data_IF_886015690730
#
_entry.id   IF_886015690730
#
_cell.length_a   1.000
_cell.length_b   1.000
_cell.length_c   1.000
_cell.angle_alpha   90.00
_cell.angle_beta   90.00
_cell.angle_gamma   90.00
#
_symmetry.space_group_name_H-M   'P 1'
#
loop_
_entity.id
_entity.type
_entity.pdbx_description
1 polymer ?
#
# COMPACT_ATOMS: atom_id res chain seq x y z
N UNK A 1 8.16 1.00 27.41
CA UNK A 1 7.39 0.26 26.20
C UNK A 1 8.19 1.08 24.83
N UNK A 2 8.39 -0.26 24.23
CA UNK A 2 9.07 0.33 22.67
C UNK A 2 7.93 1.12 21.67
N UNK A 3 9.26 1.90 21.18
CA UNK A 3 7.81 2.58 19.66
C UNK A 3 7.44 1.35 19.13
N UNK A 4 7.65 0.13 19.06
CA UNK A 4 6.30 -0.96 18.54
C UNK A 4 5.26 -1.65 19.23
N UNK A 5 5.65 -1.88 20.66
CA UNK A 5 4.58 -2.07 21.69
C UNK A 5 3.43 -0.79 21.63
N UNK A 6 4.16 0.37 21.70
CA UNK A 6 3.15 1.52 21.43
C UNK A 6 2.50 1.74 20.38
N UNK A 7 2.79 1.45 18.97
CA UNK A 7 1.97 1.23 17.91
C UNK A 7 1.12 0.43 18.05
N UNK A 8 1.75 -1.05 18.63
CA UNK A 8 0.45 -2.18 18.39
C UNK A 8 -0.44 -1.12 19.65
N UNK A 9 -0.26 -1.44 20.46
CA UNK A 9 -1.35 -0.58 21.10
C UNK A 9 -1.96 0.41 20.64
N UNK A 10 -1.67 1.33 20.14
CA UNK A 10 -3.19 2.22 18.97
C UNK A 10 -3.42 1.43 18.24
N UNK A 11 -3.38 0.39 17.26
CA UNK A 11 -3.69 -0.10 16.47
C UNK A 11 -4.96 -0.90 17.50
N UNK A 12 -4.55 -1.67 18.36
CA UNK A 12 -5.74 -2.06 19.10
C UNK A 12 -6.62 -1.48 19.93
N UNK A 13 -6.43 0.17 20.01
CA UNK A 13 -7.27 0.96 20.69
C UNK A 13 -8.05 1.57 20.21
N UNK A 14 -7.50 1.41 18.45
CA UNK A 14 -8.14 2.02 17.55
C UNK A 14 -9.31 0.52 16.86
N UNK A 15 -8.87 -0.51 17.08
CA UNK A 15 -9.91 -1.88 16.88
C UNK A 15 -10.91 -1.33 17.88
N UNK A 16 -10.75 -1.48 18.89
CA UNK A 16 -11.34 -1.49 20.22
C UNK A 16 -12.42 -0.16 20.20
N UNK A 17 -12.12 0.87 19.47
CA UNK A 17 -13.09 1.88 19.00
C UNK A 17 -13.97 1.55 17.98
N UNK A 18 -13.32 0.97 17.11
CA UNK A 18 -14.64 0.37 15.89
C UNK A 18 -15.52 -0.63 16.86
N UNK A 19 -15.10 -1.64 17.69
CA UNK A 19 -15.99 -2.17 17.86
C UNK A 19 -17.06 -2.13 18.97
N UNK A 20 -16.83 -0.49 20.19
CA UNK A 20 -17.39 0.06 20.44
C UNK A 20 -18.34 0.61 19.40
N UNK A 21 -18.59 0.81 18.69
CA UNK A 21 -19.85 1.83 17.08
C UNK A 21 -20.09 0.55 16.71
N UNK A 22 -19.99 -0.52 16.93
CA UNK A 22 -21.04 -1.81 16.32
C UNK A 22 -19.85 -1.93 14.88
N UNK A 23 -18.61 -1.87 14.68
CA UNK A 23 -18.21 -2.03 13.33
C UNK A 23 -17.08 -3.06 13.77
N UNK A 24 -16.78 -3.74 14.82
CA UNK A 24 -16.16 -5.06 15.38
C UNK A 24 -16.08 -6.18 14.08
N UNK A 25 -15.27 -6.11 13.57
CA UNK A 25 -15.51 -7.44 12.70
C UNK A 25 -15.96 -7.20 11.21
N UNK A 26 -16.37 -5.83 10.96
CA UNK A 26 -16.85 -5.57 10.00
C UNK A 26 -16.37 -5.34 8.92
N UNK A 27 -16.45 -5.95 7.87
CA UNK A 27 -16.00 -5.68 6.00
C UNK A 27 -15.68 -4.23 6.12
N UNK A 28 -15.60 -2.77 7.08
CA UNK A 28 -15.52 -1.68 6.79
C UNK A 28 -14.42 -1.33 7.95
N UNK A 29 -14.35 -2.03 9.27
CA UNK A 29 -13.45 -1.61 9.90
C UNK A 29 -11.92 -1.62 9.22
N UNK A 30 -11.22 -2.33 8.70
CA UNK A 30 -9.89 -2.31 7.95
C UNK A 30 -9.89 -0.68 7.53
N UNK A 31 -10.93 -0.30 6.79
CA UNK A 31 -10.65 0.29 6.16
C UNK A 31 -10.63 2.35 6.95
N UNK A 32 -11.40 1.92 7.90
CA UNK A 32 -11.49 2.99 8.96
C UNK A 32 -10.10 3.35 9.42
N UNK A 33 -9.35 1.64 10.40
CA UNK A 33 -8.52 1.79 10.87
C UNK A 33 -7.31 2.02 9.87
N UNK A 34 -6.90 1.53 8.92
CA UNK A 34 -5.92 1.30 7.69
C UNK A 34 -5.44 3.49 7.08
N UNK A 35 -6.81 3.78 7.30
CA UNK A 35 -6.61 5.60 6.64
C UNK A 35 -6.26 6.13 8.09
N UNK A 36 -7.33 6.18 8.89
CA UNK A 36 -6.81 6.62 10.45
C UNK A 36 -5.51 7.09 10.53
N UNK A 37 -5.15 5.14 10.79
CA UNK A 37 -3.46 4.99 10.55
C UNK A 37 -2.67 5.72 10.26
N UNK A 38 -3.20 5.99 8.71
CA UNK A 38 -2.03 6.46 7.57
C UNK A 38 -2.32 8.01 8.09
N UNK A 39 -3.29 8.41 8.59
CA UNK A 39 -3.63 9.69 8.82
C UNK A 39 -2.39 10.16 9.52
N UNK A 40 -2.39 9.99 11.21
CA UNK A 40 -1.56 9.92 11.77
C UNK A 40 -0.06 10.04 11.67
N UNK A 41 0.45 8.57 10.69
CA UNK A 41 1.73 8.62 10.01
C UNK A 41 2.19 9.51 9.47
N UNK A 42 0.93 10.09 8.30
CA UNK A 42 1.20 11.26 7.49
C UNK A 42 1.66 12.58 8.56
N UNK A 43 0.69 13.10 9.60
CA UNK A 43 0.41 13.99 10.22
C UNK A 43 1.81 13.86 10.40
N UNK A 44 2.61 13.00 11.19
CA UNK A 44 4.23 13.03 11.99
C UNK A 44 5.45 12.97 11.28
N UNK A 45 4.88 12.23 9.92
CA UNK A 45 6.03 12.37 9.17
C UNK A 45 6.40 13.33 8.62
N UNK A 46 5.34 14.76 8.13
CA UNK A 46 5.56 16.07 7.92
C UNK A 46 5.56 16.85 8.92
N UNK A 47 5.71 16.70 10.70
CA UNK A 47 5.98 17.72 11.45
C UNK A 47 7.43 17.51 11.52
N UNK A 48 7.90 15.69 11.77
CA UNK A 48 9.47 15.37 11.42
C UNK A 48 9.64 16.20 10.59
N UNK A 49 9.70 16.18 8.65
CA UNK A 49 9.85 16.94 7.61
C UNK A 49 10.01 18.20 7.84
N UNK A 50 9.34 18.79 8.21
CA UNK A 50 9.46 20.27 8.38
C UNK A 50 10.79 20.58 9.74
N UNK A 51 10.67 20.02 10.74
CA UNK A 51 11.85 20.37 11.94
C UNK A 51 13.00 19.96 11.47
N UNK A 52 13.32 18.91 10.45
CA UNK A 52 14.64 17.91 10.00
C UNK A 52 14.75 18.92 8.48
N UNK A 53 13.91 19.71 8.32
CA UNK A 53 14.27 20.65 6.57
C UNK A 53 15.24 21.46 6.14
N UNK A 54 15.97 22.06 7.49
CA UNK A 54 16.91 23.28 7.54
C UNK A 54 16.74 24.22 7.40
N UNK A 55 15.56 24.67 6.94
CA UNK A 55 14.77 25.78 6.53
C UNK A 55 14.76 26.76 7.74
N UNK A 56 14.89 28.02 7.60
CA UNK A 56 15.34 28.71 8.59
C UNK A 56 13.55 29.31 9.36
N UNK A 57 13.07 28.74 8.79
CA UNK A 57 11.02 28.86 9.55
C UNK A 57 11.20 27.73 10.05
N UNK A 58 11.92 26.26 10.17
CA UNK A 58 11.66 25.10 11.16
C UNK A 58 12.30 25.49 12.17
N UNK A 59 13.26 26.30 12.46
CA UNK A 59 14.03 26.93 13.67
C UNK A 59 12.88 27.02 14.88
N UNK A 60 11.84 27.96 14.42
CA UNK A 60 10.37 28.56 15.50
C UNK A 60 9.89 27.43 15.75
N UNK A 61 9.96 26.33 14.88
CA UNK A 61 8.79 25.14 14.99
C UNK A 61 9.29 24.10 16.10
N UNK A 62 10.94 23.97 15.71
CA UNK A 62 11.79 23.24 16.31
C UNK A 62 11.89 22.94 18.05
N UNK A 63 12.08 24.61 18.12
CA UNK A 63 11.77 25.37 19.52
C UNK A 63 11.04 25.49 20.23
N UNK A 64 9.81 25.46 19.44
CA UNK A 64 8.19 25.22 20.23
C UNK A 64 8.27 24.34 20.38
N UNK A 65 7.09 24.30 21.73
CA UNK A 65 6.74 22.79 23.03
C UNK A 65 5.57 22.13 22.09
N UNK A 66 4.67 22.57 21.19
CA UNK A 66 4.09 22.22 20.47
C UNK A 66 4.32 22.42 18.98
N UNK A 67 4.99 21.85 17.94
CA UNK A 67 5.25 22.04 16.22
C UNK A 67 4.38 22.51 15.71
N UNK A 68 3.01 21.79 15.61
CA UNK A 68 1.63 21.97 15.19
C UNK A 68 0.82 23.96 15.56
N UNK A 69 0.78 24.09 16.53
CA UNK A 69 0.95 25.40 16.56
C UNK A 69 1.98 26.24 16.20
N UNK A 70 3.30 25.89 16.07
CA UNK A 70 3.86 26.78 15.72
C UNK A 70 4.15 26.77 14.22
N UNK A 71 3.35 25.57 13.76
CA UNK A 71 3.37 25.72 12.08
C UNK A 71 1.88 26.56 11.85
N UNK A 72 0.74 26.64 12.97
CA UNK A 72 -0.35 27.33 12.36
C UNK A 72 0.03 28.47 12.75
N UNK A 73 0.99 29.41 13.22
CA UNK A 73 1.01 30.65 13.59
C UNK A 73 2.13 31.06 12.37
N UNK A 74 3.01 30.49 11.69
CA UNK A 74 3.38 31.38 10.29
C UNK A 74 2.30 31.55 9.16
N UNK A 75 2.86 32.50 8.91
CA UNK A 75 2.26 33.65 8.09
C UNK A 75 1.79 32.67 6.42
N UNK A 76 1.04 32.82 5.56
CA UNK A 76 0.80 32.19 4.40
C UNK A 76 2.45 32.19 3.24
N UNK A 77 3.09 33.35 3.21
CA UNK A 77 4.31 33.33 2.70
C UNK A 77 5.22 32.50 3.16
N UNK A 78 5.28 32.64 4.91
CA UNK A 78 6.47 31.79 5.64
C UNK A 78 6.42 30.21 5.34
N UNK A 79 5.01 30.10 5.51
CA UNK A 79 4.82 28.68 5.25
C UNK A 79 4.90 28.27 3.58
N UNK A 80 4.54 28.43 2.52
CA UNK A 80 4.98 28.54 1.31
C UNK A 80 6.32 28.56 0.79
N UNK A 81 7.02 29.14 1.42
CA UNK A 81 8.28 28.99 1.32
C UNK A 81 9.16 27.62 2.05
N UNK A 82 8.48 27.74 3.53
CA UNK A 82 8.91 26.30 4.06
C UNK A 82 7.89 24.90 3.37
N UNK A 83 6.89 24.85 3.01
CA UNK A 83 6.74 23.51 2.00
C UNK A 83 7.55 23.87 1.05
N UNK A 84 7.63 24.84 0.36
CA UNK A 84 8.64 24.47 -1.28
C UNK A 84 10.30 24.04 -1.07
N UNK A 85 10.27 23.95 0.28
CA UNK A 85 11.96 23.33 0.75
C UNK A 85 11.97 21.88 1.23
N UNK A 86 10.44 21.57 1.44
CA UNK A 86 10.31 20.18 1.41
C UNK A 86 10.56 18.73 0.41
N UNK A 87 10.60 17.63 0.42
CA UNK A 87 10.27 16.47 -0.73
C UNK A 87 9.06 17.07 -1.26
N UNK A 88 9.03 17.14 -2.73
CA UNK A 88 7.33 16.52 -3.67
C UNK A 88 7.00 15.68 -3.16
N UNK A 89 7.78 14.78 -2.68
CA UNK A 89 7.12 13.48 -1.96
C UNK A 89 6.52 12.94 -0.90
N UNK A 90 6.73 14.45 -0.28
CA UNK A 90 5.87 14.91 1.05
C UNK A 90 4.37 15.07 1.17
N UNK A 91 3.34 14.17 2.29
CA UNK A 91 2.04 14.75 2.08
C UNK A 91 2.08 17.03 2.45
N UNK A 92 1.21 17.23 1.55
CA UNK A 92 1.26 18.91 1.63
C UNK A 92 -0.32 19.21 2.79
N UNK A 93 0.21 19.31 3.91
CA UNK A 93 -1.01 19.86 4.69
C UNK A 93 -1.08 20.84 5.43
N UNK A 94 -2.38 21.32 5.78
CA UNK A 94 -2.82 23.07 5.84
C UNK A 94 -2.83 22.72 7.87
N UNK A 95 -2.70 24.17 8.16
CA UNK A 95 -3.16 24.06 9.79
C UNK A 95 -4.31 23.16 10.31
N UNK A 96 -5.33 23.36 9.23
CA UNK A 96 -6.48 22.53 9.51
C UNK A 96 -6.19 21.36 9.80
N UNK A 97 -6.07 20.71 8.68
CA UNK A 97 -5.62 19.39 8.77
C UNK A 97 -4.92 18.46 9.95
N UNK A 98 -3.59 18.84 10.51
CA UNK A 98 -3.15 18.39 11.70
C UNK A 98 -4.05 18.00 12.86
N UNK A 99 -3.98 16.87 13.21
CA UNK A 99 -4.26 16.48 14.38
C UNK A 99 -4.82 17.00 15.77
N UNK A 100 -3.53 17.94 16.42
CA UNK A 100 -4.08 18.94 16.91
C UNK A 100 -4.95 19.89 16.88
N UNK A 101 -5.52 20.58 15.88
CA UNK A 101 -6.55 21.51 15.09
C UNK A 101 -7.18 20.95 15.33
N UNK A 102 -7.74 19.38 14.78
CA UNK A 102 -9.05 18.52 15.16
C UNK A 102 -9.05 18.35 16.81
N UNK A 103 -8.33 17.72 17.39
CA UNK A 103 -8.22 18.02 18.78
C UNK A 103 -8.85 18.85 19.77
N UNK A 104 -8.47 20.21 19.24
CA UNK A 104 -8.94 21.73 19.71
C UNK A 104 -10.59 21.74 19.67
N UNK A 105 -10.94 21.12 18.19
CA UNK A 105 -12.29 21.68 17.63
C UNK A 105 -13.10 20.29 18.17
N UNK A 106 -13.20 19.27 19.07
CA UNK A 106 -13.60 18.70 19.24
C UNK A 106 -14.90 19.01 20.26
N UNK A 107 -15.13 20.04 20.64
CA UNK A 107 -16.20 20.32 21.38
C UNK A 107 -17.40 20.81 20.17
N UNK A 108 -17.39 20.74 19.34
CA UNK A 108 -18.53 21.48 18.34
C UNK A 108 -18.98 20.92 17.79
N UNK A 109 -20.70 20.87 17.42
CA UNK A 109 -21.73 19.88 17.39
C UNK A 109 -21.48 19.17 15.84
N UNK A 110 -20.54 19.45 14.93
CA UNK A 110 -21.06 19.06 13.42
C UNK A 110 -19.76 18.37 13.66
N UNK A 111 -18.67 17.83 14.56
CA UNK A 111 -17.58 17.58 14.47
C UNK A 111 -17.27 16.43 14.11
N UNK A 112 -18.43 15.10 13.53
CA UNK A 112 -18.25 14.23 12.26
C UNK A 112 -17.94 14.49 10.62
N UNK A 113 -18.22 16.04 10.63
CA UNK A 113 -18.44 16.79 9.51
C UNK A 113 -17.54 17.17 9.30
N UNK A 114 -16.65 17.72 10.33
CA UNK A 114 -15.52 18.70 10.58
C UNK A 114 -14.19 17.21 9.93
N UNK A 115 -14.49 16.28 10.69
CA UNK A 115 -13.51 15.02 10.13
C UNK A 115 -13.41 14.49 9.01
N UNK A 116 -14.71 14.16 8.53
CA UNK A 116 -14.87 13.90 7.48
C UNK A 116 -14.55 14.71 6.32
N UNK A 117 -14.69 16.32 6.26
CA UNK A 117 -14.12 17.17 5.69
C UNK A 117 -13.07 16.90 5.73
N UNK A 118 -11.76 17.48 6.69
CA UNK A 118 -10.29 16.94 7.02
C UNK A 118 -9.92 15.99 6.09
N UNK A 119 -10.17 14.98 6.13
CA UNK A 119 -9.73 13.19 5.31
C UNK A 119 -9.83 13.66 3.69
N UNK A 120 -11.33 14.48 3.34
CA UNK A 120 -11.25 15.06 2.05
C UNK A 120 -10.63 15.76 1.43
N UNK A 121 -10.25 16.89 2.17
CA UNK A 121 -9.35 17.63 2.02
C UNK A 121 -8.03 17.53 1.68
N UNK A 122 -7.47 16.57 2.77
CA UNK A 122 -6.34 16.14 2.77
C UNK A 122 -5.92 15.35 1.33
N UNK A 123 -6.98 14.24 1.19
CA UNK A 123 -6.96 13.46 -0.15
C UNK A 123 -7.06 13.95 -1.08
N UNK A 124 -7.97 15.39 -1.67
CA UNK A 124 -8.21 16.46 -2.68
C UNK A 124 -6.29 16.92 -3.13
N UNK A 125 -6.04 17.44 -2.18
CA UNK A 125 -5.20 18.54 -2.17
C UNK A 125 -3.36 17.53 -2.12
N UNK A 126 -3.32 16.57 -1.97
CA UNK A 126 -2.77 15.39 -2.30
C UNK A 126 -2.97 14.44 -3.40
N UNK A 127 -3.83 14.45 -4.06
CA UNK A 127 -4.51 13.33 -5.32
C UNK A 127 -3.42 12.69 -6.18
N UNK A 128 -2.14 13.73 -6.33
CA UNK A 128 -1.21 13.91 -7.16
C UNK A 128 -0.23 12.79 -6.80
N UNK A 129 -0.40 12.54 -5.76
CA UNK A 129 0.56 12.07 -4.78
C UNK A 129 -0.15 10.47 -3.91
N UNK A 130 -1.13 10.41 -3.17
CA UNK A 130 -1.98 9.56 -2.44
C UNK A 130 -3.35 9.42 -3.44
N UNK A 131 -3.15 8.98 -4.49
CA UNK A 131 -4.46 8.19 -5.11
C UNK A 131 -3.81 7.10 -5.35
N UNK A 132 -5.16 6.12 -5.61
CA UNK A 132 -4.81 4.24 -6.71
C UNK A 132 -5.08 5.11 -8.31
N UNK A 133 -4.16 4.45 -8.90
CA UNK A 133 -4.14 4.78 -10.09
C UNK A 133 -5.02 3.37 -11.20
N UNK A 134 -6.18 3.28 -11.96
CA UNK A 134 -6.62 2.35 -12.16
C UNK A 134 -6.51 1.68 -13.51
N UNK A 135 -6.58 0.96 -14.16
CA UNK A 135 -5.97 0.31 -16.07
C UNK A 135 -6.49 1.46 -16.76
N UNK A 136 -7.59 2.30 -16.06
CA UNK A 136 -7.93 3.46 -17.49
C UNK A 136 -7.83 4.65 -17.18
N UNK A 137 -6.63 5.06 -16.19
CA UNK A 137 -5.82 6.40 -15.41
C UNK A 137 -6.87 7.24 -14.99
N UNK A 138 -8.23 6.42 -13.78
CA UNK A 138 -8.32 7.13 -13.11
C UNK A 138 -8.44 7.48 -11.48
N UNK A 139 -7.83 8.24 -10.80
CA UNK A 139 -7.31 8.68 -9.79
C UNK A 139 -8.68 8.38 -8.52
N UNK A 140 -8.49 6.83 -7.63
CA UNK A 140 -9.04 7.12 -6.54
C UNK A 140 -8.42 7.55 -5.23
N UNK A 141 -8.76 8.27 -4.53
CA UNK A 141 -8.33 9.00 -3.04
C UNK A 141 -8.14 7.65 -2.07
N UNK A 142 -6.86 7.98 -1.66
CA UNK A 142 -7.26 7.08 -0.49
C UNK A 142 -7.69 7.48 0.58
N UNK A 143 -7.89 8.22 0.94
CA UNK A 143 -8.69 9.39 2.10
C UNK A 143 -10.06 9.48 1.92
N UNK A 144 -11.40 9.17 2.11
CA UNK A 144 -12.61 8.88 2.36
C UNK A 144 -13.56 9.38 3.69
N UNK A 145 -14.77 10.14 3.67
CA UNK A 145 -15.47 10.23 4.63
C UNK A 145 -15.24 8.83 5.54
N UNK A 146 -15.22 8.94 6.67
CA UNK A 146 -15.28 7.82 7.67
C UNK A 146 -16.40 7.72 8.70
N UNK A 147 -16.93 8.37 8.88
CA UNK A 147 -17.85 8.62 10.30
C UNK A 147 -19.52 8.21 9.36
N UNK A 148 -19.67 7.76 8.10
CA UNK A 148 -20.74 7.34 7.18
C UNK A 148 -20.53 5.74 7.34
N UNK A 149 -19.70 4.96 7.74
CA UNK A 149 -19.59 3.53 8.09
C UNK A 149 -20.42 3.12 9.76
N UNK A 150 -20.57 4.66 10.42
CA UNK A 150 -21.01 4.62 11.63
C UNK A 150 -22.68 4.59 11.07
N UNK A 151 -23.49 3.58 11.79
CA UNK A 151 -25.08 3.49 11.22
C UNK A 151 -26.05 4.66 11.81
N UNK A 152 -25.78 4.79 13.23
CA UNK A 152 -26.43 5.78 14.07
C UNK A 152 -25.92 7.16 13.96
N UNK A 153 -26.57 8.09 13.03
CA UNK A 153 -25.83 9.10 12.74
C UNK A 153 -25.80 9.94 14.47
N UNK A 154 -26.21 9.84 15.70
CA UNK A 154 -26.20 10.19 16.74
C UNK A 154 -24.78 9.95 17.58
N UNK A 155 -24.24 8.81 17.06
CA UNK A 155 -22.73 8.14 17.36
C UNK A 155 -21.56 8.74 16.57
N UNK A 156 -21.57 9.54 15.22
CA UNK A 156 -20.76 9.55 14.19
C UNK A 156 -20.00 10.58 14.65
N UNK A 157 -20.14 12.08 15.79
CA UNK A 157 -19.54 12.66 15.90
C UNK A 157 -18.61 12.17 17.45
N UNK A 158 -19.18 11.35 18.65
CA UNK A 158 -18.32 10.47 19.26
C UNK A 158 -17.53 9.74 19.04
N UNK A 159 -17.82 9.06 17.84
CA UNK A 159 -17.02 8.01 17.05
C UNK A 159 -16.00 9.08 16.73
N UNK A 160 -15.94 9.96 16.06
CA UNK A 160 -14.62 10.95 15.32
C UNK A 160 -14.04 11.33 16.48
N UNK A 161 -14.57 11.90 17.54
CA UNK A 161 -13.88 12.29 18.90
C UNK A 161 -12.88 11.36 19.24
N UNK A 162 -13.42 10.12 19.67
CA UNK A 162 -12.80 8.62 19.88
C UNK A 162 -11.37 8.50 19.04
N UNK A 163 -11.44 8.56 17.91
CA UNK A 163 -10.62 8.28 17.15
C UNK A 163 -9.65 9.44 17.16
N UNK A 164 -9.99 10.46 17.26
CA UNK A 164 -9.07 11.70 16.99
C UNK A 164 -8.30 11.87 18.58
N UNK A 165 -8.77 11.13 20.10
CA UNK A 165 -8.50 10.90 21.30
C UNK A 165 -7.25 10.11 20.93
N UNK A 166 -7.52 9.37 20.40
CA UNK A 166 -6.27 7.90 20.14
C UNK A 166 -4.88 8.66 19.13
N UNK A 167 -5.29 8.95 18.11
CA UNK A 167 -4.58 10.17 17.52
C UNK A 167 -3.67 10.89 18.43
N UNK A 168 -4.43 11.80 18.89
CA UNK A 168 -3.31 13.04 19.53
C UNK A 168 -2.36 12.13 20.50
N UNK A 169 -3.04 11.55 21.31
CA UNK A 169 -2.04 10.74 22.08
C UNK A 169 -1.06 9.92 22.24
N UNK A 170 -0.41 9.76 20.66
CA UNK A 170 0.33 9.12 20.24
C UNK A 170 1.33 9.99 19.54
N UNK A 171 2.46 9.30 18.94
CA UNK A 171 4.02 9.78 18.30
C UNK A 171 4.43 8.88 17.41
N UNK A 172 4.37 8.79 16.15
CA UNK A 172 5.75 8.10 15.13
C UNK A 172 6.80 8.92 14.88
N UNK A 173 7.65 9.92 15.95
CA UNK A 173 8.67 10.23 15.39
C UNK A 173 10.05 9.43 15.76
N UNK A 174 9.91 8.87 16.89
CA UNK A 174 10.84 7.95 17.45
C UNK A 174 10.92 6.22 16.11
N UNK A 175 9.64 6.44 15.50
CA UNK A 175 9.90 5.24 14.32
C UNK A 175 10.51 5.87 13.19
N UNK A 176 10.80 7.29 13.15
CA UNK A 176 11.43 7.04 11.88
C UNK A 176 12.79 7.49 11.58
N UNK A 177 13.35 6.94 12.88
CA UNK A 177 14.73 6.69 12.67
C UNK A 177 14.99 4.77 12.85
N UNK A 178 13.50 4.19 12.56
CA UNK A 178 13.45 2.77 12.52
C UNK A 178 13.95 2.30 11.40
N UNK A 179 13.76 0.86 11.08
CA UNK A 179 14.80 0.24 9.84
C UNK A 179 12.98 -0.61 9.33
N UNK A 180 13.49 -1.07 8.06
CA UNK A 180 12.36 -2.17 7.17
C UNK A 180 11.83 -2.47 8.21
N UNK A 181 11.84 -3.38 8.84
CA UNK A 181 11.73 -4.31 10.04
C UNK A 181 10.45 -4.29 10.64
N UNK A 182 10.59 -2.56 11.63
CA UNK A 182 10.05 -2.04 11.89
C UNK A 182 8.43 -1.92 11.51
N UNK A 183 8.25 -1.29 10.25
CA UNK A 183 7.27 -0.87 9.83
C UNK A 183 6.64 -2.50 9.02
N UNK A 184 7.13 -2.92 8.27
CA UNK A 184 6.84 -4.46 8.03
C UNK A 184 6.18 -5.30 9.19
N UNK A 185 6.55 -5.29 10.28
CA UNK A 185 6.28 -6.22 11.24
C UNK A 185 4.95 -5.09 11.76
N UNK A 186 4.91 -3.61 11.67
CA UNK A 186 3.25 -3.30 12.12
C UNK A 186 2.59 -3.44 10.72
N UNK A 187 2.74 -3.08 9.39
CA UNK A 187 1.87 -3.40 8.35
C UNK A 187 1.26 -4.94 8.59
N UNK A 188 2.35 -5.92 9.16
CA UNK A 188 1.68 -7.35 9.08
C UNK A 188 0.65 -7.34 10.28
N UNK A 189 1.40 -6.61 11.39
CA UNK A 189 -0.12 -6.86 12.48
C UNK A 189 -1.53 -5.99 11.92
N UNK A 190 -1.17 -4.93 11.54
CA UNK A 190 -2.52 -3.84 11.01
C UNK A 190 -3.65 -4.90 10.48
N UNK A 191 -2.83 -5.77 9.21
CA UNK A 191 -3.45 -6.33 8.65
C UNK A 191 -4.16 -7.95 8.89
N UNK A 192 -3.53 -8.41 9.99
CA UNK A 192 -3.36 -9.55 10.46
C UNK A 192 -4.95 -10.23 10.65
N UNK A 193 -5.64 -9.78 11.55
CA UNK A 193 -7.07 -10.09 11.53
C UNK A 193 -8.14 -10.02 10.41
N UNK A 194 -7.91 -9.71 9.37
CA UNK A 194 -8.54 -9.08 8.09
C UNK A 194 -8.06 -10.04 7.21
N UNK A 195 -7.00 -10.97 7.58
CA UNK A 195 -6.58 -11.97 7.02
C UNK A 195 -7.19 -13.40 7.32
N UNK A 196 -7.10 -13.32 8.09
CA UNK A 196 -8.19 -14.18 9.06
C UNK A 196 -10.02 -14.70 8.97
N UNK A 197 -10.44 -12.99 9.33
CA UNK A 197 -11.78 -13.09 9.20
C UNK A 197 -12.66 -13.34 7.69
N UNK A 198 -11.63 -13.24 6.40
CA UNK A 198 -12.61 -13.63 5.42
C UNK A 198 -12.76 -15.08 5.11
N UNK A 199 -12.70 -15.87 5.80
CA UNK A 199 -13.03 -17.28 5.77
C UNK A 199 -11.55 -17.72 4.52
N UNK A 200 -10.68 -17.37 4.75
CA UNK A 200 -9.60 -18.17 3.81
C UNK A 200 -9.75 -17.30 2.31
N UNK A 201 -10.80 -16.46 2.21
CA UNK A 201 -10.42 -16.04 1.17
C UNK A 201 -9.77 -14.84 0.71
N UNK A 202 -9.24 -14.36 2.14
CA UNK A 202 -8.24 -13.08 2.15
C UNK A 202 -6.68 -13.90 2.61
N UNK A 203 -6.95 -14.78 3.20
CA UNK A 203 -5.32 -15.40 3.04
C UNK A 203 -4.61 -15.70 1.77
N UNK A 204 -5.20 -16.05 0.99
CA UNK A 204 -4.38 -16.03 -0.67
C UNK A 204 -3.47 -14.60 -1.08
N UNK A 205 -3.75 -13.47 -0.71
CA UNK A 205 -3.31 -12.60 -1.07
C UNK A 205 -1.89 -11.67 0.01
N UNK A 206 -1.84 -13.13 1.27
CA UNK A 206 -0.54 -12.09 1.92
C UNK A 206 0.28 -13.35 2.06
N UNK A 207 1.97 -13.16 1.09
CA UNK A 207 2.84 -13.70 1.60
C UNK A 207 3.50 -13.20 2.99
N UNK A 208 4.08 -14.40 3.89
CA UNK A 208 4.79 -14.52 4.82
C UNK A 208 6.08 -13.65 4.32
N UNK A 209 6.47 -12.85 5.73
CA UNK A 209 8.06 -11.67 5.66
C UNK A 209 8.85 -12.76 5.17
N UNK A 210 8.77 -13.96 5.99
CA UNK A 210 10.06 -14.64 5.95
C UNK A 210 10.07 -15.36 4.33
N UNK A 211 9.38 -15.94 4.08
CA UNK A 211 9.30 -16.17 2.44
C UNK A 211 9.90 -15.02 1.19
N UNK A 212 9.27 -13.22 1.77
CA UNK A 212 9.72 -12.48 1.25
C UNK A 212 10.85 -12.17 1.57
N UNK A 213 11.70 -12.02 2.19
CA UNK A 213 13.04 -12.07 2.58
C UNK A 213 13.77 -13.03 1.96
N UNK A 214 13.61 -14.28 1.90
CA UNK A 214 14.16 -15.81 1.13
C UNK A 214 14.51 -15.34 -0.42
N UNK A 215 13.19 -14.75 -0.58
CA UNK A 215 12.89 -14.67 -2.25
C UNK A 215 14.00 -13.19 -3.03
N UNK A 216 13.81 -12.00 -1.85
CA UNK A 216 14.48 -11.29 -2.06
C UNK A 216 16.09 -11.84 -2.42
N UNK A 217 16.59 -12.37 -1.00
CA UNK A 217 17.95 -12.35 -0.55
C UNK A 217 18.50 -13.07 -2.06
N UNK A 218 17.80 -14.47 -2.47
CA UNK A 218 18.07 -14.82 -3.34
C UNK A 218 18.33 -14.36 -4.63
N UNK A 219 17.75 -13.78 -4.93
CA UNK A 219 17.34 -12.61 -6.04
C UNK A 219 18.83 -11.58 -6.10
N UNK A 220 18.61 -11.00 -5.01
CA UNK A 220 19.10 -9.87 -5.04
C UNK A 220 21.31 -10.72 -4.92
N UNK A 221 21.27 -11.34 -4.26
CA UNK A 221 22.26 -12.19 -3.64
C UNK A 221 23.83 -11.26 -3.03
N UNK A 222 24.79 -11.33 -3.55
CA UNK A 222 25.96 -10.48 -2.86
C UNK A 222 26.36 -9.11 -3.54
N UNK A 223 25.23 -8.77 -4.45
CA UNK A 223 25.35 -7.10 -5.09
C UNK A 223 25.22 -6.30 -4.52
N UNK A 224 26.20 -5.64 -3.95
CA UNK A 224 26.23 -4.65 -2.82
C UNK A 224 26.31 -3.12 -3.98
N UNK A 225 25.99 -3.36 -5.23
CA UNK A 225 26.24 -1.75 -5.91
C UNK A 225 25.01 -1.83 -6.78
N UNK A 226 23.91 -2.51 -6.69
CA UNK A 226 22.58 -2.33 -7.91
C UNK A 226 22.32 -0.37 -7.75
N UNK A 227 21.48 -0.24 -8.71
CA UNK A 227 21.28 1.10 -8.55
C UNK A 227 20.30 1.33 -10.11
N UNK A 228 19.35 1.96 -10.13
CA UNK A 228 18.11 2.60 -10.89
C UNK A 228 17.51 0.99 -11.39
N UNK A 229 17.13 0.03 -10.44
CA UNK A 229 16.61 -1.18 -10.39
C UNK A 229 15.08 -0.93 -10.84
N UNK A 230 14.60 -1.49 -11.52
CA UNK A 230 12.71 -1.89 -11.87
C UNK A 230 12.61 -3.11 -11.28
N UNK A 231 11.57 -3.24 -9.85
CA UNK A 231 11.08 -4.19 -9.52
C UNK A 231 9.44 -4.30 -9.84
N UNK A 232 9.37 -5.53 -10.10
CA UNK A 232 8.18 -5.76 -10.35
C UNK A 232 7.01 -6.88 -9.60
N UNK A 233 5.69 -6.62 -9.59
CA UNK A 233 4.80 -7.66 -9.19
C UNK A 233 3.54 -8.10 -10.20
N UNK A 234 3.02 -8.82 -10.87
CA UNK A 234 2.22 -8.49 -11.28
C UNK A 234 0.81 -9.25 -10.61
N UNK A 235 0.86 -9.40 -9.51
CA UNK A 235 -0.02 -9.98 -8.76
C UNK A 235 0.31 -9.64 -7.03
N UNK A 236 0.64 -8.34 -7.16
CA UNK A 236 1.36 -7.37 -6.08
C UNK A 236 0.38 -7.78 -4.61
N UNK A 237 -0.85 -8.33 -4.31
CA UNK A 237 -1.89 -7.99 -3.16
C UNK A 237 -1.22 -6.87 -2.61
N UNK A 238 -1.03 -7.13 -1.18
CA UNK A 238 -0.51 -5.77 -0.33
C UNK A 238 1.25 -5.26 -0.34
N UNK A 239 2.25 -5.84 -1.32
CA UNK A 239 3.28 -5.59 -1.45
C UNK A 239 4.38 -6.38 -0.80
N UNK A 240 4.39 -7.13 -0.12
CA UNK A 240 5.23 -7.52 0.74
C UNK A 240 6.46 -8.18 -0.22
N UNK A 241 6.12 -8.96 -1.49
CA UNK A 241 7.76 -8.97 -2.02
C UNK A 241 8.06 -8.25 -2.20
N UNK A 242 7.13 -7.02 -2.67
CA UNK A 242 8.22 -5.98 -3.17
C UNK A 242 8.53 -5.17 -2.15
N UNK A 243 8.46 -5.20 -0.86
CA UNK A 243 8.92 -4.65 0.24
C UNK A 243 10.25 -4.83 0.24
N UNK A 244 10.01 -6.34 0.27
CA UNK A 244 11.27 -6.71 1.29
C UNK A 244 12.16 -6.94 -0.12
N UNK A 245 12.43 -7.21 -1.23
CA UNK A 245 13.02 -6.47 -2.52
C UNK A 245 13.67 -5.43 -2.40
N UNK A 246 12.61 -4.33 -2.13
CA UNK A 246 13.30 -2.92 -2.19
C UNK A 246 14.35 -2.97 -1.11
N UNK A 247 13.94 -2.90 0.07
CA UNK A 247 14.78 -3.37 1.29
C UNK A 247 16.29 -3.85 0.79
N UNK A 248 16.38 -5.02 0.16
CA UNK A 248 17.42 -5.72 -0.01
C UNK A 248 18.17 -5.11 -0.99
N UNK A 249 17.57 -4.35 -1.77
CA UNK A 249 18.34 -3.55 -3.09
C UNK A 249 18.86 -2.00 -2.36
N UNK A 250 18.01 -1.45 -1.47
CA UNK A 250 18.18 -0.21 -0.70
C UNK A 250 16.91 0.93 -1.66
N UNK A 251 15.68 1.30 -0.95
CA UNK A 251 14.74 2.00 -1.52
C UNK A 251 14.88 3.34 -2.30
N UNK A 252 15.80 3.62 -1.68
CA UNK A 252 16.39 4.88 -2.61
C UNK A 252 17.23 4.89 -4.50
N UNK A 253 17.25 3.07 -4.24
CA UNK A 253 18.17 2.54 -5.13
C UNK A 253 16.84 1.76 -6.52
N UNK A 254 16.18 1.48 -5.96
CA UNK A 254 14.86 1.12 -7.30
C UNK A 254 13.52 1.32 -6.81
N UNK A 255 12.54 1.25 -8.21
CA UNK A 255 11.57 1.55 -8.67
C UNK A 255 10.65 0.48 -8.15
N UNK A 256 9.46 0.70 -8.00
CA UNK A 256 8.50 -0.35 -7.69
C UNK A 256 7.45 -0.29 -8.73
N UNK A 257 7.19 -1.40 -9.19
CA UNK A 257 6.02 -1.48 -10.56
C UNK A 257 5.38 -2.25 -9.83
N UNK A 258 3.75 -2.04 -9.50
CA UNK A 258 3.00 -3.46 -9.40
C UNK A 258 1.51 -3.63 -10.25
N UNK A 259 0.76 -4.62 -10.62
CA UNK A 259 -0.55 -4.60 -11.09
C UNK A 259 -1.00 -5.40 -9.88
N UNK A 260 -2.70 -5.18 -9.36
CA UNK A 260 -3.37 -6.56 -8.73
C UNK A 260 -4.55 -5.79 -9.21
N UNK A 261 -5.66 -6.67 -8.84
CA UNK A 261 -7.10 -7.00 -9.46
C UNK A 261 -7.78 -6.53 -8.15
N UNK A 262 -7.01 -6.63 -7.11
CA UNK A 262 -8.29 -6.14 -5.91
C UNK A 262 -8.03 -4.41 -5.43
N UNK A 263 -8.99 -3.79 -5.82
CA UNK A 263 -9.00 -2.87 -5.13
C UNK A 263 -7.97 -2.52 -3.94
N UNK A 264 -8.70 -3.45 -3.01
CA UNK A 264 -8.55 -3.38 -1.20
C UNK A 264 -6.98 -3.61 -1.26
N UNK A 265 -6.47 -4.61 -1.84
CA UNK A 265 -4.62 -5.11 -2.42
C UNK A 265 -4.39 -3.98 -2.29
N UNK A 266 -4.72 -3.15 -3.32
CA UNK A 266 -3.70 -1.83 -3.81
C UNK A 266 -3.43 -0.93 -3.11
N UNK A 267 -4.90 -0.62 -2.30
CA UNK A 267 -5.24 0.36 -0.91
C UNK A 267 -3.85 -0.21 -0.37
N UNK A 268 -4.22 -1.42 0.09
CA UNK A 268 -2.78 -1.84 1.26
C UNK A 268 -1.66 -1.53 0.62
N UNK A 269 -1.06 -1.66 -0.58
CA UNK A 269 0.11 -1.78 -1.01
C UNK A 269 0.29 -0.51 -1.23
N UNK A 270 -0.24 0.69 -1.48
CA UNK A 270 0.16 1.76 -0.97
C UNK A 270 0.27 2.67 -0.34
N UNK A 271 -0.64 1.71 1.19
CA UNK A 271 -0.27 1.95 2.97
C UNK A 271 1.31 1.47 2.40
N UNK A 272 1.43 0.60 2.43
CA UNK A 272 2.86 -0.22 2.20
C UNK A 272 4.05 0.84 1.86
N UNK A 273 3.42 1.04 0.54
CA UNK A 273 4.92 1.97 -0.50
C UNK A 273 5.26 3.15 0.98
N UNK A 274 3.98 4.28 1.41
CA UNK A 274 4.06 5.26 1.85
C UNK A 274 5.00 4.90 3.26
N UNK A 275 4.46 4.12 3.95
CA UNK A 275 4.86 3.70 5.62
C UNK A 275 6.86 2.93 4.96
N UNK A 276 7.33 2.60 4.01
CA UNK A 276 8.71 2.48 3.40
C UNK A 276 9.20 3.70 2.70
N UNK A 277 8.58 4.47 2.39
CA UNK A 277 9.12 5.92 1.49
C UNK A 277 9.51 5.42 0.53
N UNK A 278 8.74 4.84 -0.05
CA UNK A 278 8.82 4.78 -1.60
C UNK A 278 7.47 5.29 -2.36
N UNK A 279 7.36 6.67 -1.83
CA UNK A 279 6.46 7.43 -2.27
C UNK A 279 6.22 8.02 -3.79
N UNK A 280 8.13 7.65 -4.71
CA UNK A 280 8.37 7.62 -6.33
C UNK A 280 7.34 6.93 -6.90
N UNK A 281 6.98 5.38 -6.44
CA UNK A 281 6.49 4.14 -6.75
C UNK A 281 4.95 4.29 -6.88
N UNK A 282 4.56 4.79 -6.00
CA UNK A 282 3.12 5.18 -5.88
C UNK A 282 2.09 5.54 -7.41
N UNK A 283 2.78 6.05 -8.18
CA UNK A 283 1.78 5.99 -9.39
C UNK A 283 2.10 5.21 -10.27
N UNK A 284 2.81 3.84 -10.04
CA UNK A 284 3.10 2.55 -10.50
C UNK A 284 2.41 1.57 -9.84
N UNK A 285 1.78 1.79 -8.89
CA UNK A 285 0.81 0.73 -8.18
C UNK A 285 -0.69 0.62 -8.96
N UNK A 286 -0.91 0.05 -9.66
CA UNK A 286 -1.83 -0.23 -10.43
C UNK A 286 -3.13 -1.27 -10.18
N UNK A 287 -4.09 -0.54 -10.68
CA UNK A 287 -5.49 -1.63 -10.06
C UNK A 287 -5.92 -1.99 -11.08
N UNK A 288 -6.35 -3.38 -11.47
CA UNK A 288 -6.76 -3.79 -12.98
C UNK A 288 -6.30 -5.27 -13.11
N UNK A 289 -6.78 -5.86 -13.87
CA UNK A 289 -6.67 -7.67 -14.09
C UNK A 289 -5.38 -6.87 -15.20
N UNK A 290 -3.98 -8.00 -14.39
CA UNK A 290 -2.58 -8.23 -15.23
C UNK A 290 -2.91 -8.96 -16.33
N UNK A 291 -3.52 -10.01 -16.18
CA UNK A 291 -3.49 -10.94 -17.61
C UNK A 291 -4.31 -10.58 -18.23
N UNK A 292 -5.46 -9.50 -18.35
CA UNK A 292 -6.34 -9.33 -19.69
C UNK A 292 -6.00 -7.70 -20.12
N UNK A 293 -5.51 -7.12 -19.22
CA UNK A 293 -4.99 -5.70 -19.58
C UNK A 293 -3.53 -5.40 -18.80
N UNK A 294 -2.53 -5.94 -19.35
CA UNK A 294 -1.40 -5.06 -18.56
C UNK A 294 -1.27 -3.71 -18.92
N UNK A 295 -0.95 -3.05 -17.64
CA UNK A 295 -0.79 -1.58 -17.31
C UNK A 295 1.14 -1.37 -17.90
N UNK A 296 2.06 -2.00 -17.27
CA UNK A 296 3.30 -1.48 -17.60
C UNK A 296 3.65 -2.22 -19.05
N UNK A 297 3.43 -1.00 -19.56
CA UNK A 297 4.29 -1.70 -21.26
C UNK A 297 5.38 -0.90 -21.48
N UNK A 298 5.81 -1.19 -22.81
CA UNK A 298 7.59 -0.63 -23.34
C UNK A 298 6.79 0.52 -24.15
N UNK A 299 7.52 1.37 -24.25
CA UNK A 299 7.57 2.96 -24.77
C UNK A 299 7.08 3.12 -25.75
N UNK A 300 6.67 1.76 -26.82
CA UNK A 300 5.78 1.51 -27.88
C UNK A 300 4.31 1.31 -27.80
N UNK A 301 4.55 1.17 -26.44
CA UNK A 301 2.83 0.64 -25.78
C UNK A 301 2.54 -0.78 -26.44
N UNK A 302 3.26 -1.46 -27.09
CA UNK A 302 3.27 -2.90 -27.98
C UNK A 302 2.98 -4.11 -26.79
N UNK A 303 4.84 -4.17 -26.54
CA UNK A 303 4.51 -5.67 -25.83
C UNK A 303 5.02 -4.76 -24.24
N UNK A 304 4.99 -5.87 -23.04
CA UNK A 304 5.13 -5.66 -21.62
C UNK A 304 6.47 -4.82 -21.99
N UNK A 305 6.25 -4.27 -20.78
CA UNK A 305 7.78 -3.37 -20.36
C UNK A 305 8.86 -4.47 -19.35
N UNK A 306 9.60 -4.52 -19.67
CA UNK A 306 10.81 -5.49 -18.77
C UNK A 306 11.55 -5.35 -17.87
N UNK A 307 11.84 -6.02 -16.98
CA UNK A 307 12.03 -5.58 -15.40
C UNK A 307 13.66 -6.13 -15.18
N UNK A 308 14.13 -5.76 -14.69
CA UNK A 308 15.47 -6.18 -13.67
C UNK A 308 14.95 -7.52 -12.72
N UNK A 309 13.81 -6.90 -11.64
CA UNK A 309 13.58 -7.99 -10.84
C UNK A 309 11.86 -8.27 -11.04
N UNK A 310 11.53 -9.79 -11.25
CA UNK A 310 9.87 -9.57 -10.99
C UNK A 310 10.21 -11.05 -10.12
N UNK A 311 9.20 -10.64 -9.08
CA UNK A 311 8.60 -11.48 -7.97
C UNK A 311 6.97 -11.67 -8.30
N UNK A 312 6.32 -12.73 -7.50
CA UNK A 312 4.90 -13.07 -7.62
C UNK A 312 4.50 -14.06 -6.75
N UNK A 313 3.44 -13.63 -5.81
CA UNK A 313 2.77 -14.74 -5.12
C UNK A 313 1.39 -15.27 -5.93
N UNK A 314 1.07 -15.61 -7.13
CA UNK A 314 0.09 -15.22 -7.76
C UNK A 314 -1.39 -16.58 -6.99
N UNK A 315 -2.68 -16.18 -6.87
CA UNK A 315 -3.47 -17.40 -7.09
C UNK A 315 -3.35 -18.09 -7.64
N UNK A 316 -3.18 -19.60 -6.95
CA UNK A 316 -2.97 -21.20 -7.29
C UNK A 316 -4.22 -20.99 -8.48
N UNK A 317 -5.52 -21.34 -7.84
CA UNK A 317 -6.25 -21.48 -8.72
C UNK A 317 -7.35 -21.11 -8.51
N UNK A 318 -8.13 -20.66 -9.61
CA UNK A 318 -9.36 -19.19 -9.60
C UNK A 318 -10.08 -19.68 -11.12
N UNK A 319 -11.78 -19.21 -10.66
CA UNK A 319 -12.28 -19.52 -11.85
C UNK A 319 -12.26 -17.99 -12.28
N UNK A 320 -11.64 -17.88 -13.82
CA UNK A 320 -11.29 -17.17 -14.91
C UNK A 320 -12.11 -17.70 -16.26
N UNK A 321 -13.39 -18.31 -16.12
CA UNK A 321 -13.68 -18.72 -17.28
C UNK A 321 -14.36 -18.02 -18.26
N UNK A 322 -14.78 -16.17 -17.85
CA UNK A 322 -15.42 -15.06 -18.28
C UNK A 322 -14.19 -14.60 -19.14
N UNK A 323 -12.79 -14.55 -18.70
CA UNK A 323 -11.69 -13.91 -19.05
C UNK A 323 -10.68 -14.53 -19.97
N UNK A 324 -11.03 -16.08 -19.56
CA UNK A 324 -9.99 -16.95 -20.59
C UNK A 324 -9.73 -16.59 -21.64
N UNK A 325 -10.20 -16.06 -22.70
CA UNK A 325 -10.82 -16.55 -24.26
C UNK A 325 -10.06 -14.60 -24.59
N UNK A 326 -10.06 -13.24 -23.43
CA UNK A 326 -9.51 -12.77 -23.95
C UNK A 326 -7.91 -12.40 -23.27
N UNK A 327 -7.62 -13.59 -22.11
CA UNK A 327 -5.88 -14.18 -22.22
C UNK A 327 -5.53 -15.07 -23.35
N UNK A 328 -6.54 -15.73 -23.87
CA UNK A 328 -6.08 -16.38 -25.11
C UNK A 328 -5.70 -15.65 -26.43
N UNK A 329 -6.40 -14.93 -26.39
CA UNK A 329 -6.27 -13.85 -27.32
C UNK A 329 -4.56 -13.58 -27.44
N UNK A 330 -3.75 -13.70 -26.48
CA UNK A 330 -2.67 -13.19 -26.19
C UNK A 330 -1.44 -14.52 -26.55
N UNK A 331 -0.94 -15.23 -27.69
CA UNK A 331 -0.40 -16.30 -27.66
C UNK A 331 0.80 -16.58 -27.42
N UNK A 332 1.58 -15.42 -28.23
CA UNK A 332 2.92 -14.99 -28.07
C UNK A 332 3.05 -14.57 -26.24
N UNK A 333 2.47 -14.17 -25.84
CA UNK A 333 2.53 -14.25 -24.19
C UNK A 333 2.08 -15.31 -23.07
N UNK A 334 1.48 -16.17 -23.92
CA UNK A 334 0.86 -17.20 -23.32
C UNK A 334 1.31 -18.81 -23.89
N UNK A 335 2.71 -18.65 -24.20
CA UNK A 335 3.29 -19.75 -25.39
C UNK A 335 2.92 -20.96 -24.97
N UNK A 336 2.57 -21.62 -23.69
CA UNK A 336 2.54 -23.35 -22.85
C UNK A 336 0.62 -23.51 -23.31
N UNK A 337 -0.10 -22.40 -23.42
CA UNK A 337 -1.05 -22.12 -23.28
C UNK A 337 -2.03 -21.39 -22.18
N UNK A 338 -3.54 -21.56 -22.47
CA UNK A 338 -4.00 -21.09 -21.20
C UNK A 338 -5.33 -22.28 -20.72
N UNK A 339 -4.91 -22.30 -19.42
CA UNK A 339 -5.99 -23.31 -18.80
C UNK A 339 -7.20 -23.98 -19.73
N UNK A 340 -8.14 -24.83 -19.74
CA UNK A 340 -9.44 -25.15 -20.68
C UNK A 340 -10.24 -25.01 -19.47
N UNK A 341 -11.41 -24.57 -19.64
CA UNK A 341 -12.68 -24.23 -18.96
C UNK A 341 -13.49 -25.94 -18.44
N UNK A 342 -12.60 -26.08 -16.91
CA UNK A 342 -13.67 -27.42 -17.18
C UNK A 342 -15.49 -27.68 -16.95
N UNK A 343 -15.92 -28.87 -17.32
CA UNK A 343 -17.43 -28.46 -17.07
C UNK A 343 -17.51 -28.84 -15.82
N UNK A 344 -17.09 -29.22 -14.91
CA UNK A 344 -17.33 -28.69 -13.13
C UNK A 344 -16.40 -28.02 -12.97
N UNK A 345 -16.16 -27.65 -11.40
CA UNK A 345 -15.13 -26.88 -10.47
C UNK A 345 -14.28 -26.08 -11.39
N UNK A 346 -14.89 -24.87 -11.96
CA UNK A 346 -14.49 -23.83 -12.80
C UNK A 346 -13.38 -23.22 -12.12
N UNK A 347 -13.48 -23.24 -10.39
CA UNK A 347 -12.43 -22.57 -9.27
C UNK A 347 -10.90 -23.24 -9.10
N UNK A 348 -11.24 -24.25 -9.75
CA UNK A 348 -9.83 -25.12 -9.94
C UNK A 348 -9.34 -24.88 -10.95
N UNK A 349 -9.18 -24.05 -11.87
CA UNK A 349 -8.59 -23.61 -12.98
C UNK A 349 -6.94 -22.96 -12.38
N UNK A 350 -5.84 -23.83 -12.79
CA UNK A 350 -4.39 -23.71 -12.69
C UNK A 350 -4.33 -22.18 -12.96
N UNK A 351 -4.67 -20.84 -12.63
CA UNK A 351 -4.10 -19.06 -13.26
C UNK A 351 -2.55 -19.21 -13.28
N UNK A 352 -2.40 -19.35 -12.47
CA UNK A 352 -0.89 -19.21 -12.13
C UNK A 352 0.09 -19.91 -12.87
N UNK A 353 -0.32 -20.73 -14.34
CA UNK A 353 0.05 -21.47 -14.82
C UNK A 353 0.98 -19.89 -16.18
N UNK A 354 -0.66 -19.13 -16.18
CA UNK A 354 -0.87 -17.44 -16.97
C UNK A 354 0.44 -16.44 -16.17
N UNK A 355 0.49 -16.75 -14.79
CA UNK A 355 1.09 -15.84 -14.17
C UNK A 355 2.68 -15.92 -14.49
N UNK A 356 3.47 -17.44 -14.11
CA UNK A 356 5.03 -17.70 -14.96
C UNK A 356 4.59 -17.33 -16.20
N UNK A 357 4.04 -17.57 -16.82
CA UNK A 357 4.30 -17.30 -18.36
C UNK A 357 4.75 -14.98 -18.37
N UNK A 358 3.33 -14.96 -17.69
CA UNK A 358 3.23 -13.35 -17.79
C UNK A 358 4.55 -13.03 -17.48
N UNK A 359 5.11 -13.38 -15.50
CA UNK A 359 6.52 -13.06 -15.69
C UNK A 359 7.62 -13.11 -16.23
N UNK A 360 8.17 -14.60 -16.95
CA UNK A 360 8.95 -14.49 -17.87
C UNK A 360 9.18 -13.71 -19.08
N UNK A 361 7.83 -13.29 -19.33
CA UNK A 361 7.69 -12.38 -20.22
C UNK A 361 8.25 -10.61 -19.74
N UNK A 362 7.81 -10.38 -18.81
CA UNK A 362 8.33 -9.23 -18.00
C UNK A 362 9.57 -9.13 -17.16
N UNK A 363 11.07 -10.53 -17.89
CA UNK A 363 11.95 -10.12 -17.48
C UNK A 363 13.08 -9.47 -18.92
N UNK A 364 14.01 -8.58 -17.87
CA UNK A 364 14.82 -7.60 -19.11
C UNK A 364 15.33 -9.07 -19.88
N UNK A 365 16.14 -9.34 -21.21
CA UNK A 365 16.28 -10.13 -21.63
C UNK A 365 18.19 -10.59 -20.97
N UNK A 366 18.56 -11.71 -20.91
CA UNK A 366 19.92 -11.85 -20.28
C UNK A 366 20.32 -11.49 -18.77
N UNK A 367 19.40 -10.32 -18.39
CA UNK A 367 19.66 -9.96 -16.96
C UNK A 367 18.88 -10.26 -16.12
N UNK A 368 17.62 -10.29 -16.20
CA UNK A 368 16.29 -10.30 -15.32
C UNK A 368 16.37 -11.30 -14.92
N UNK A 369 16.34 -11.57 -13.77
CA UNK A 369 15.73 -12.57 -12.69
C UNK A 369 14.20 -12.45 -12.22
N UNK A 370 13.73 -13.54 -11.57
CA UNK A 370 12.18 -13.42 -11.68
C UNK A 370 12.35 -15.02 -10.06
N UNK A 371 10.95 -14.63 -9.29
CA UNK A 371 11.08 -15.65 -8.29
C UNK A 371 9.68 -15.36 -8.26
N UNK A 372 8.89 -17.15 -8.19
CA UNK A 372 7.32 -17.05 -7.99
C UNK A 372 7.90 -18.09 -6.78
N UNK A 373 6.50 -17.92 -6.31
CA UNK A 373 5.54 -19.01 -5.73
C UNK A 373 4.89 -20.13 -6.66
N UNK A 374 5.25 -21.26 -6.16
CA UNK A 374 4.19 -22.27 -6.94
C UNK A 374 3.85 -23.44 -6.32
N UNK A 375 2.18 -23.96 -6.78
CA UNK A 375 2.29 -25.38 -5.84
C UNK A 375 3.23 -26.33 -6.07
N UNK A 376 3.77 -27.22 -5.26
CA UNK A 376 4.91 -28.50 -5.85
C UNK A 376 3.93 -28.81 -6.82
N UNK A 377 3.03 -29.83 -7.05
CA UNK A 377 2.66 -30.32 -7.86
C UNK A 377 3.40 -29.74 -9.42
N UNK A 378 3.73 -28.19 -9.20
CA UNK A 378 4.10 -27.69 -11.01
C UNK A 378 5.10 -28.33 -10.90
N UNK A 379 6.14 -28.85 -10.11
CA UNK A 379 7.60 -29.50 -10.53
C UNK A 379 7.32 -31.12 -11.12
N UNK A 380 6.33 -31.70 -10.68
CA UNK A 380 6.52 -33.48 -10.56
C UNK A 380 5.09 -33.20 -12.11
N UNK A 381 5.12 -32.27 -12.63
CA UNK A 381 4.15 -32.26 -13.57
C UNK A 381 4.35 -32.86 -14.62
N UNK A 382 4.04 -34.09 -15.79
CA UNK A 382 4.40 -35.22 -16.78
C UNK A 382 3.86 -34.54 -18.05
N UNK A 383 2.72 -33.49 -18.19
CA UNK A 383 1.69 -33.41 -18.71
C UNK A 383 1.07 -32.51 -18.88
N UNK A 384 0.72 -31.59 -19.75
CA UNK A 384 -0.16 -30.41 -19.67
C UNK A 384 0.77 -28.79 -19.80
N UNK A 385 -0.21 -28.01 -19.23
CA UNK A 385 0.78 -26.29 -19.37
C UNK A 385 2.14 -26.92 -18.63
N UNK A 386 2.10 -27.08 -17.18
CA UNK A 386 3.43 -26.83 -16.41
C UNK A 386 4.32 -27.68 -16.78
N UNK A 387 4.13 -28.57 -18.25
CA UNK A 387 5.30 -29.20 -18.83
C UNK A 387 6.04 -28.55 -20.00
N UNK A 388 5.12 -27.68 -20.56
CA UNK A 388 5.34 -27.10 -21.47
C UNK A 388 6.22 -25.93 -20.87
N UNK A 389 6.17 -25.33 -20.04
CA UNK A 389 6.63 -24.02 -19.39
C UNK A 389 8.10 -24.33 -18.86
#
# INVERSE_FOLDING_TARGET
>A
MTIREKTVALIDALKATCKTYGMGNDGNEYKIITQVFLYKFLNDKFGYAIKHSGNRYAEKICTAEKWETAYSELSDMERMMLLASLSPDLPRLKPEHLIANLWNQQAKGDFDFIFDNTMSDIAEQNLAIFSTQTTQNTKIPLFEPLTQYVTDVAQRAPFARAMVDKLANFSFEEAFSEHYDFFANIFEYLIKDYNTAGGGKYAEYYTPHAIATIMARLLVGDHADLHNIECYDPSAGTGTLLMALSHQIGEDRCTIFAQDISQRSNKMLKLNLLLNGLVSSLDHAIQGDTLVAPYHKSDDGQSLRQFDFVVSNPPFKMDFSDTREKIAAFPARFWAGVPKVPAKKKDSMAIYTCFIQHVINSLKKNSGKGAIVIPTGFITAKSGIENKI
#
